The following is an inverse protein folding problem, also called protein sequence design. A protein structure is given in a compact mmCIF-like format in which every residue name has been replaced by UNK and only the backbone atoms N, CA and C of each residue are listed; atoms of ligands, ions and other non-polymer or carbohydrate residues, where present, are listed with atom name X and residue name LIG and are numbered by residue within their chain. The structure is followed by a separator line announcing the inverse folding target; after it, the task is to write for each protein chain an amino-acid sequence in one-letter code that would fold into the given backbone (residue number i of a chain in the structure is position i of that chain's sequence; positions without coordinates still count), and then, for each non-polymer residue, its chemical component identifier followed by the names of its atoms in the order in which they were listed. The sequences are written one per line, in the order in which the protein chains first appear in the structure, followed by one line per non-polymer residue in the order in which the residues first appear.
data_IF_735244312111
#
_entry.id   IF_735244312111
#
_cell.length_a   1.000
_cell.length_b   1.000
_cell.length_c   1.000
_cell.angle_alpha   90.00
_cell.angle_beta   90.00
_cell.angle_gamma   90.00
#
_symmetry.space_group_name_H-M   'P 1'
#
loop_
_entity.id
_entity.type
_entity.pdbx_description
1 polymer ?
#
# COMPACT_ATOMS: atom_id res chain seq x y z
N UNK A 1 0.44 -44.38 -9.40
CA UNK A 1 0.43 -43.41 -7.81
C UNK A 1 1.10 -42.38 -7.85
N UNK A 2 0.23 -41.24 -8.21
CA UNK A 2 0.85 -40.13 -8.35
C UNK A 2 0.85 -39.75 -6.92
N UNK A 3 1.90 -39.06 -6.10
CA UNK A 3 1.92 -38.66 -4.96
C UNK A 3 1.88 -37.31 -4.41
N UNK A 4 0.51 -37.13 -4.47
CA UNK A 4 -0.19 -35.49 -4.23
C UNK A 4 0.90 -35.10 -3.06
N UNK A 5 1.57 -34.20 -3.51
CA UNK A 5 2.35 -33.00 -2.76
C UNK A 5 2.03 -32.82 -1.99
N UNK A 6 2.07 -32.82 -0.55
CA UNK A 6 1.62 -31.93 0.01
C UNK A 6 1.93 -30.31 0.09
N UNK A 7 0.86 -29.66 -0.61
CA UNK A 7 1.15 -27.99 -1.04
C UNK A 7 0.73 -27.93 0.70
N UNK A 8 1.61 -27.86 1.41
CA UNK A 8 1.58 -26.78 2.60
C UNK A 8 1.31 -25.38 1.94
N UNK A 9 -0.37 -24.87 1.46
CA UNK A 9 -0.02 -23.14 1.60
C UNK A 9 0.37 -23.05 3.10
N UNK A 10 1.69 -21.90 3.14
CA UNK A 10 2.39 -21.30 4.09
C UNK A 10 1.49 -20.59 4.87
N UNK A 11 0.94 -20.71 6.32
CA UNK A 11 -0.15 -20.56 7.35
C UNK A 11 -0.56 -18.94 6.34
N UNK A 12 -1.64 -18.98 6.46
CA UNK A 12 -2.45 -17.48 6.70
C UNK A 12 -1.99 -17.28 7.96
N UNK A 13 -0.72 -16.78 8.12
CA UNK A 13 -0.41 -15.85 9.77
C UNK A 13 -1.19 -14.55 9.62
N UNK A 14 -1.53 -13.89 8.79
CA UNK A 14 -2.10 -12.47 8.73
C UNK A 14 -4.18 -12.51 9.03
N UNK A 15 -4.15 -13.51 10.37
CA UNK A 15 -5.64 -12.66 10.88
C UNK A 15 -4.76 -11.31 11.78
N UNK A 16 -4.97 -10.26 10.86
CA UNK A 16 -4.15 -9.08 11.18
C UNK A 16 -5.75 -8.69 12.24
N UNK A 17 -6.23 -9.30 12.95
CA UNK A 17 -7.18 -9.18 13.79
C UNK A 17 -7.66 -9.64 14.70
N UNK A 18 -7.24 -11.47 14.97
CA UNK A 18 -7.52 -12.01 15.69
C UNK A 18 -6.20 -12.26 16.06
N UNK A 19 -5.93 -12.59 17.81
CA UNK A 19 -7.06 -12.74 18.87
C UNK A 19 -7.73 -11.09 19.44
N UNK A 20 -7.38 -10.12 18.43
CA UNK A 20 -6.94 -8.57 18.76
C UNK A 20 -8.86 -7.68 19.30
N UNK A 21 -9.46 -8.75 19.64
CA UNK A 21 -10.97 -7.88 19.37
C UNK A 21 -10.97 -6.86 20.90
N UNK A 22 -10.38 -7.00 21.16
CA UNK A 22 -9.85 -6.03 22.70
C UNK A 22 -9.53 -4.77 22.72
N UNK A 23 -8.86 -4.64 20.84
CA UNK A 23 -7.68 -3.93 20.51
C UNK A 23 -8.76 -2.66 19.80
N UNK A 24 -8.03 -1.12 19.69
CA UNK A 24 -9.00 -0.13 18.73
C UNK A 24 -8.95 -0.36 17.48
N UNK A 25 -10.63 -0.93 17.73
CA UNK A 25 -11.12 -0.88 16.17
C UNK A 25 -11.03 -2.77 15.89
N UNK A 26 -10.74 -3.35 17.10
CA UNK A 26 -10.66 -4.94 16.64
C UNK A 26 -9.29 -4.85 15.83
N UNK A 27 -8.26 -4.19 15.83
CA UNK A 27 -7.03 -4.09 14.99
C UNK A 27 -5.90 -4.24 15.51
N UNK A 28 -4.72 -5.50 15.44
CA UNK A 28 -3.84 -5.85 16.28
C UNK A 28 -2.63 -4.63 16.26
N UNK A 29 -2.25 -4.28 17.54
CA UNK A 29 -1.05 -3.34 17.53
C UNK A 29 -0.16 -3.31 16.37
N UNK A 30 0.41 -4.40 15.90
CA UNK A 30 1.65 -4.50 14.92
C UNK A 30 1.13 -4.23 13.57
N UNK A 31 -0.32 -4.44 13.13
CA UNK A 31 -1.09 -4.01 12.23
C UNK A 31 -1.48 -2.60 12.10
N UNK A 32 -1.89 -1.57 13.35
CA UNK A 32 -1.79 -0.33 13.49
C UNK A 32 -0.75 0.64 13.46
N UNK A 33 0.38 -0.26 13.70
CA UNK A 33 1.38 0.35 13.62
C UNK A 33 2.18 0.21 12.45
N UNK A 34 1.88 -0.94 11.39
CA UNK A 34 2.11 -1.02 9.77
C UNK A 34 1.21 0.16 8.95
N UNK A 35 -0.37 0.19 9.64
CA UNK A 35 -0.95 1.19 8.77
C UNK A 35 -0.66 2.62 8.70
N UNK A 36 -0.14 3.30 10.33
CA UNK A 36 0.44 4.40 10.46
C UNK A 36 2.17 4.52 9.80
N UNK A 37 2.48 3.92 9.33
CA UNK A 37 3.98 3.85 8.52
C UNK A 37 3.48 4.02 6.95
N UNK A 38 2.40 2.99 6.75
CA UNK A 38 2.36 3.16 5.11
C UNK A 38 0.97 3.69 5.07
N UNK A 39 -0.03 3.89 5.40
CA UNK A 39 -0.99 5.36 4.68
C UNK A 39 -0.71 5.97 3.75
N UNK A 40 0.22 6.86 4.47
CA UNK A 40 0.75 8.03 3.56
C UNK A 40 0.86 7.33 2.20
N UNK A 41 2.01 6.49 2.06
CA UNK A 41 2.33 6.38 0.65
C UNK A 41 1.66 5.09 -0.28
N UNK A 42 0.59 4.47 0.82
CA UNK A 42 -0.79 4.14 0.13
C UNK A 42 -1.73 5.50 -0.68
N UNK A 43 -1.96 6.28 0.20
CA UNK A 43 -2.64 7.46 -0.69
C UNK A 43 -1.60 7.73 -2.02
N UNK A 44 -0.49 7.83 -2.00
CA UNK A 44 0.66 8.35 -2.85
C UNK A 44 0.44 7.66 -4.33
N UNK A 45 0.53 6.14 -3.90
CA UNK A 45 0.31 4.94 -4.42
C UNK A 45 -1.12 5.42 -5.70
N UNK A 46 -1.91 5.90 -4.58
CA UNK A 46 -3.26 6.09 -5.17
C UNK A 46 -3.05 7.55 -6.17
N UNK A 47 -2.80 8.25 -5.89
CA UNK A 47 -2.73 9.72 -6.40
C UNK A 47 -1.71 9.59 -7.41
N UNK A 48 -0.56 8.18 -7.72
CA UNK A 48 0.01 8.27 -8.89
C UNK A 48 -0.56 7.73 -10.41
N UNK A 49 -2.20 7.31 -10.24
CA UNK A 49 -3.19 7.14 -10.32
C UNK A 49 -3.38 8.50 -11.80
N UNK A 50 -3.61 9.37 -10.95
CA UNK A 50 -4.30 11.10 -11.09
C UNK A 50 -5.79 10.59 -12.18
N UNK A 51 -6.62 10.17 -11.38
CA UNK A 51 -7.87 9.43 -11.71
C UNK A 51 -8.82 9.95 -10.76
N UNK A 52 -9.96 10.00 -10.67
CA UNK A 52 -11.14 10.36 -9.80
C UNK A 52 -10.84 9.64 -8.58
N UNK A 53 -10.20 8.74 -8.29
CA UNK A 53 -9.45 8.67 -6.75
C UNK A 53 -8.95 9.56 -6.42
N UNK A 54 -7.95 10.30 -6.80
CA UNK A 54 -7.30 10.82 -5.61
C UNK A 54 -7.78 11.89 -5.16
N UNK A 55 -6.68 11.51 -4.02
CA UNK A 55 -7.20 12.20 -2.32
C UNK A 55 -6.95 13.70 -2.33
N UNK A 56 -7.99 14.57 -1.97
CA UNK A 56 -8.19 15.88 -2.24
C UNK A 56 -7.07 16.54 -1.09
N UNK A 57 -6.47 15.71 -0.13
CA UNK A 57 -5.93 16.14 0.73
C UNK A 57 -4.85 15.13 1.32
N UNK A 58 -3.17 15.33 1.47
CA UNK A 58 -2.50 14.10 1.97
C UNK A 58 -2.28 14.67 3.33
N UNK A 59 -1.29 13.84 3.32
CA UNK A 59 -0.63 14.24 5.12
C UNK A 59 0.33 15.50 5.39
N UNK A 60 0.48 16.54 6.12
CA UNK A 60 1.14 17.39 6.05
C UNK A 60 2.45 17.19 5.61
N UNK A 61 3.07 15.81 6.11
CA UNK A 61 4.55 15.67 5.80
C UNK A 61 4.80 15.39 4.30
N UNK A 62 3.72 15.44 3.42
CA UNK A 62 3.78 15.14 1.90
C UNK A 62 3.84 16.27 1.32
N UNK A 63 4.64 16.60 0.40
CA UNK A 63 3.81 17.68 -0.78
C UNK A 63 4.46 17.38 -2.15
N UNK A 64 3.71 17.08 -3.11
CA UNK A 64 3.64 16.55 -4.77
C UNK A 64 4.75 17.71 -5.20
N UNK A 65 5.64 17.24 -5.95
CA UNK A 65 6.81 18.22 -6.56
C UNK A 65 6.18 18.25 -7.97
N UNK A 66 6.04 17.10 -8.73
CA UNK A 66 6.07 16.29 -10.22
C UNK A 66 5.12 15.38 -10.21
N UNK A 67 4.87 15.35 -12.09
CA UNK A 67 4.05 13.84 -12.14
C UNK A 67 4.16 13.79 -13.46
N UNK A 68 4.69 12.51 -13.80
CA UNK A 68 5.23 12.32 -14.90
C UNK A 68 3.67 11.00 -15.67
N UNK A 69 3.31 11.31 -16.81
CA UNK A 69 2.07 10.96 -17.48
C UNK A 69 2.69 9.63 -17.89
N UNK A 70 1.75 8.49 -18.87
CA UNK A 70 2.46 7.41 -19.16
C UNK A 70 3.49 7.96 -20.50
N UNK A 71 4.58 7.17 -20.27
CA UNK A 71 5.62 7.64 -21.60
C UNK A 71 5.65 6.88 -22.67
N UNK A 72 6.15 6.58 -23.48
CA UNK A 72 6.09 5.17 -24.41
C UNK A 72 6.18 4.18 -23.83
N UNK A 73 6.84 3.49 -22.77
CA UNK A 73 7.11 2.83 -22.58
C UNK A 73 5.57 1.83 -21.36
N UNK A 74 4.97 3.10 -21.35
CA UNK A 74 3.94 2.69 -20.42
C UNK A 74 4.45 3.29 -18.66
N UNK A 75 5.47 3.91 -18.81
CA UNK A 75 5.80 4.32 -17.16
C UNK A 75 5.21 5.54 -17.28
N UNK A 76 4.68 5.48 -15.47
CA UNK A 76 3.91 6.66 -14.99
C UNK A 76 4.77 6.87 -13.20
N UNK A 77 4.51 7.98 -13.33
CA UNK A 77 5.07 8.16 -11.53
C UNK A 77 4.51 9.64 -11.37
N UNK A 78 4.67 9.49 -9.86
CA UNK A 78 4.50 11.21 -9.38
C UNK A 78 5.55 11.17 -8.22
N UNK A 79 6.25 12.87 -8.25
CA UNK A 79 7.54 12.55 -6.75
C UNK A 79 6.80 13.28 -5.86
N UNK A 80 6.97 13.29 -4.52
CA UNK A 80 7.17 13.70 -3.32
C UNK A 80 8.02 13.89 -2.30
N UNK A 81 8.20 15.43 -2.11
CA UNK A 81 9.10 15.35 -0.72
C UNK A 81 8.34 14.96 1.04
N UNK A 82 8.72 14.09 1.25
CA UNK A 82 8.29 13.75 3.20
C UNK A 82 9.28 14.39 3.59
N UNK A 83 8.70 15.62 4.90
CA UNK A 83 9.86 16.16 5.67
C UNK A 83 8.97 16.35 6.82
N UNK A 84 9.91 16.20 7.99
CA UNK A 84 9.96 16.25 9.28
C UNK A 84 8.10 17.58 9.37
N UNK A 85 7.40 17.14 10.61
CA UNK A 85 6.79 17.83 10.31
C UNK A 85 6.78 17.96 12.45
N UNK A 86 6.89 19.79 12.95
CA UNK A 86 6.87 19.90 14.22
C UNK A 86 5.75 21.12 14.33
N UNK A 87 5.03 21.26 15.72
CA UNK A 87 3.57 22.35 15.76
C UNK A 87 3.07 23.21 14.27
N UNK A 88 2.54 21.63 13.80
CA UNK A 88 1.87 22.01 12.43
C UNK A 88 2.36 22.75 11.10
N UNK A 89 3.40 22.34 11.13
CA UNK A 89 4.18 23.18 10.45
C UNK A 89 5.57 21.70 9.40
N UNK A 90 5.79 21.80 8.06
CA UNK A 90 6.99 21.00 7.55
C UNK A 90 8.08 21.65 8.04
N UNK A 91 9.05 21.09 8.15
CA UNK A 91 10.35 21.27 9.09
C UNK A 91 11.35 20.39 7.69
N UNK A 92 12.23 19.90 7.92
CA UNK A 92 13.45 19.29 7.27
C UNK A 92 13.07 18.44 6.62
N UNK A 93 13.70 18.31 5.43
CA UNK A 93 13.45 16.89 4.10
C UNK A 93 14.04 15.74 4.81
N UNK A 94 13.33 14.98 4.88
CA UNK A 94 13.25 13.67 5.67
C UNK A 94 13.45 12.31 4.24
N UNK A 95 13.18 12.49 2.96
CA UNK A 95 13.11 11.64 1.82
C UNK A 95 11.87 12.23 0.91
N UNK A 96 12.92 11.66 -0.31
CA UNK A 96 12.34 11.95 -1.40
C UNK A 96 11.12 10.69 -1.82
N UNK A 97 10.26 10.78 -1.97
CA UNK A 97 9.34 9.63 -2.87
C UNK A 97 8.73 9.30 -3.95
N UNK A 98 8.95 8.26 -4.71
CA UNK A 98 8.60 7.83 -5.76
C UNK A 98 7.39 6.83 -6.25
N UNK A 99 6.36 7.48 -6.36
CA UNK A 99 5.05 6.67 -6.30
C UNK A 99 4.66 6.37 -7.96
N UNK A 100 5.16 4.82 -7.99
CA UNK A 100 4.72 4.48 -9.41
C UNK A 100 3.16 3.71 -9.61
N UNK A 101 2.89 4.62 -11.16
CA UNK A 101 1.62 3.86 -11.22
C UNK A 101 1.56 2.64 -11.86
N UNK A 102 0.25 1.88 -11.51
CA UNK A 102 0.45 0.18 -11.49
C UNK A 102 -0.40 0.73 -13.53
N UNK A 103 -0.99 -0.62 -13.76
CA UNK A 103 -1.89 -0.75 -14.58
C UNK A 103 -3.43 -0.04 -14.90
N UNK A 104 -4.04 0.84 -15.80
CA UNK A 104 -5.50 0.53 -14.81
C UNK A 104 -6.70 -0.42 -15.25
N UNK A 105 -7.51 -0.27 -14.79
CA UNK A 105 -8.51 -1.56 -14.65
C UNK A 105 -9.53 -1.80 -15.73
N UNK A 106 -9.03 -1.16 -16.88
CA UNK A 106 -9.66 -1.70 -18.10
C UNK A 106 -9.72 -3.05 -18.71
N UNK A 107 -8.67 -3.55 -18.63
CA UNK A 107 -8.22 -4.98 -19.00
C UNK A 107 -7.53 -5.53 -18.20
N UNK A 108 -8.05 -5.99 -17.09
CA UNK A 108 -7.27 -7.62 -16.45
C UNK A 108 -7.06 -8.35 -17.45
N UNK A 109 -6.97 -8.55 -18.25
CA UNK A 109 -6.46 -9.40 -19.52
C UNK A 109 -5.31 -8.99 -19.94
N UNK A 110 -4.84 -7.82 -19.87
CA UNK A 110 -3.67 -7.03 -20.24
C UNK A 110 -2.78 -7.12 -18.83
N UNK A 111 -2.93 -7.15 -17.34
CA UNK A 111 -2.86 -7.54 -16.36
C UNK A 111 -1.75 -8.84 -16.33
N UNK A 112 -2.12 -9.69 -17.29
CA UNK A 112 -1.93 -11.26 -17.44
C UNK A 112 -0.58 -11.92 -18.70
N UNK A 113 -1.19 -9.76 -19.77
CA UNK A 113 0.14 -10.27 -21.04
C UNK A 113 0.81 -9.37 -20.87
N UNK A 114 1.13 -8.42 -19.59
CA UNK A 114 2.49 -7.41 -20.16
C UNK A 114 2.87 -7.74 -18.52
N UNK A 115 4.14 -8.76 -18.53
CA UNK A 115 5.04 -9.08 -17.77
C UNK A 115 5.92 -7.51 -17.74
N UNK A 116 6.31 -6.72 -16.99
CA UNK A 116 6.95 -5.95 -16.84
C UNK A 116 8.16 -5.97 -17.65
N UNK A 117 8.37 -5.15 -19.05
CA UNK A 117 8.89 -5.17 -19.47
C UNK A 117 10.61 -4.26 -19.15
N UNK A 118 11.78 -4.77 -19.91
CA UNK A 118 13.26 -4.12 -19.45
C UNK A 118 12.89 -2.72 -20.25
N UNK A 119 12.22 -2.21 -20.66
CA UNK A 119 12.05 -0.84 -21.22
C UNK A 119 11.18 0.13 -19.74
N UNK A 120 10.37 -0.72 -19.25
CA UNK A 120 9.43 0.05 -17.94
C UNK A 120 10.71 -0.29 -16.31
N UNK A 121 11.34 -0.98 -16.67
CA UNK A 121 12.56 -1.03 -15.32
C UNK A 121 13.61 0.02 -15.52
N UNK A 122 14.37 -0.23 -16.99
CA UNK A 122 15.58 0.70 -17.65
C UNK A 122 14.71 2.15 -16.98
N UNK A 123 13.67 2.53 -17.41
CA UNK A 123 13.02 4.06 -17.53
C UNK A 123 12.97 4.41 -16.27
N UNK A 124 12.27 3.52 -15.08
CA UNK A 124 12.39 3.61 -13.62
C UNK A 124 13.79 3.74 -13.10
N UNK A 125 14.54 2.85 -13.40
CA UNK A 125 15.94 3.12 -12.83
C UNK A 125 16.61 4.50 -13.61
N UNK A 126 16.38 5.10 -14.68
CA UNK A 126 16.90 6.46 -14.93
C UNK A 126 16.40 7.33 -14.02
N UNK A 127 14.79 7.47 -13.80
CA UNK A 127 14.08 8.50 -12.79
C UNK A 127 14.71 8.20 -11.58
N UNK A 128 14.90 6.82 -10.80
CA UNK A 128 15.69 7.02 -9.62
C UNK A 128 16.79 7.51 -9.75
N UNK A 129 17.83 7.13 -10.16
CA UNK A 129 18.79 7.95 -10.84
C UNK A 129 18.49 9.85 -10.63
N UNK A 130 18.11 10.09 -12.00
CA UNK A 130 17.45 11.73 -12.10
C UNK A 130 17.05 11.87 -10.80
N UNK A 131 16.33 11.66 -9.63
CA UNK A 131 16.34 12.34 -8.42
C UNK A 131 17.22 12.34 -7.72
N UNK A 132 18.12 10.83 -7.56
CA UNK A 132 19.37 11.04 -6.66
C UNK A 132 20.16 12.54 -7.02
N UNK A 133 20.07 12.40 -8.42
CA UNK A 133 21.06 13.47 -8.88
C UNK A 133 20.53 14.84 -8.55
N UNK A 134 18.97 14.94 -8.22
CA UNK A 134 18.70 16.19 -7.90
C UNK A 134 18.71 16.85 -6.92
N UNK A 135 18.65 15.65 -5.42
CA UNK A 135 18.67 15.75 -4.47
C UNK A 135 20.30 16.02 -4.33
N UNK A 136 21.20 15.37 -4.81
CA UNK A 136 22.75 15.65 -4.87
C UNK A 136 22.83 17.30 -5.29
N UNK A 137 22.29 17.85 -6.17
CA UNK A 137 22.04 19.62 -6.77
C UNK A 137 21.55 20.48 -5.61
N UNK A 138 20.69 20.10 -4.98
CA UNK A 138 19.88 20.83 -4.07
C UNK A 138 20.16 20.74 -2.86
N UNK A 139 21.95 19.68 -2.73
CA UNK A 139 22.68 19.66 -1.64
C UNK A 139 22.23 18.87 -0.50
N UNK A 140 21.31 17.95 -0.57
CA UNK A 140 20.52 16.59 0.16
C UNK A 140 21.22 15.20 -0.27
N UNK A 141 22.71 14.97 -0.14
CA UNK A 141 23.40 13.64 -0.59
C UNK A 141 23.12 13.16 0.23
N UNK A 142 22.48 13.33 1.94
CA UNK A 142 22.36 12.18 3.07
C UNK A 142 20.67 11.76 2.90
N UNK A 143 19.70 12.65 2.10
CA UNK A 143 18.17 12.59 2.37
C UNK A 143 18.31 11.19 1.53
N UNK A 144 17.50 10.19 1.92
CA UNK A 144 17.05 8.86 0.81
C UNK A 144 15.96 9.29 -0.05
N UNK A 145 16.28 8.36 -1.09
CA UNK A 145 14.76 7.98 -1.91
C UNK A 145 13.95 6.64 -1.30
N UNK A 146 12.53 6.93 -1.08
CA UNK A 146 11.67 6.17 -1.11
C UNK A 146 10.66 5.52 -1.57
N UNK A 147 10.41 4.38 -2.18
CA UNK A 147 9.62 4.08 -3.39
C UNK A 147 8.04 3.72 -2.70
N UNK A 148 7.04 3.97 -3.88
CA UNK A 148 6.44 3.27 -3.54
C UNK A 148 5.26 3.07 -4.57
N UNK A 149 4.56 2.20 -4.72
CA UNK A 149 3.50 1.78 -5.75
C UNK A 149 2.35 0.87 -5.35
N UNK A 150 1.13 0.41 -6.39
CA UNK A 150 0.40 -0.56 -6.21
C UNK A 150 0.51 -1.22 -7.70
N UNK A 151 0.37 -2.78 -7.50
CA UNK A 151 0.23 -3.72 -8.46
C UNK A 151 1.26 -3.92 -9.12
N UNK A 152 1.20 -3.24 -10.65
CA UNK A 152 2.49 -3.15 -11.22
C UNK A 152 3.42 -2.15 -11.07
N UNK A 153 2.70 -1.08 -10.60
CA UNK A 153 3.68 0.09 -9.85
C UNK A 153 4.57 -0.55 -8.17
N UNK A 154 3.48 -1.30 -7.85
CA UNK A 154 4.20 -2.37 -6.33
C UNK A 154 5.60 -2.80 -6.41
N UNK A 155 5.76 -3.39 -8.42
CA UNK A 155 6.48 -4.64 -8.92
C UNK A 155 7.90 -3.90 -9.20
N UNK A 156 7.56 -2.45 -10.28
CA UNK A 156 8.58 -1.64 -10.25
C UNK A 156 9.46 -1.14 -8.93
N UNK A 157 8.47 -0.46 -7.92
CA UNK A 157 9.25 0.15 -6.66
C UNK A 157 9.79 -1.38 -6.19
N UNK A 158 9.37 -2.59 -6.16
CA UNK A 158 10.64 -3.79 -5.51
C UNK A 158 11.47 -3.71 -6.23
N UNK A 159 11.19 -3.67 -7.81
CA UNK A 159 12.71 -4.21 -8.48
C UNK A 159 13.77 -2.89 -8.51
N UNK A 160 13.33 -1.60 -8.39
CA UNK A 160 14.71 -0.82 -7.84
C UNK A 160 14.68 -0.67 -6.27
N UNK A 161 14.20 -1.60 -5.49
CA UNK A 161 14.66 -1.77 -4.04
C UNK A 161 15.69 -2.83 -3.96
N UNK A 162 15.35 -4.13 -4.97
CA UNK A 162 16.28 -4.97 -5.34
C UNK A 162 17.62 -4.64 -5.86
N UNK A 163 17.54 -3.42 -6.28
CA UNK A 163 18.71 -3.31 -7.47
C UNK A 163 19.57 -1.76 -6.77
N UNK A 164 18.62 -0.99 -5.41
CA UNK A 164 19.71 -0.47 -4.54
C UNK A 164 19.48 -0.64 -3.18
N UNK A 165 20.32 -1.52 -2.52
CA UNK A 165 20.33 -1.74 -1.09
C UNK A 165 20.18 -0.46 -0.17
N UNK A 166 19.14 -0.64 0.53
CA UNK A 166 18.82 0.63 1.64
C UNK A 166 18.00 1.27 1.07
N UNK A 167 17.44 1.60 -0.30
CA UNK A 167 16.47 1.69 -0.48
C UNK A 167 15.29 1.49 0.23
N UNK A 168 14.08 2.28 0.79
CA UNK A 168 13.08 1.53 1.65
C UNK A 168 11.70 1.73 0.49
N UNK A 169 11.31 0.40 0.63
CA UNK A 169 9.64 0.23 -0.79
C UNK A 169 8.26 -0.03 0.13
N UNK A 170 7.29 0.84 -0.23
CA UNK A 170 6.49 0.58 0.34
C UNK A 170 5.44 0.28 -0.64
N UNK A 171 4.89 -0.89 -1.26
CA UNK A 171 4.06 -1.58 -1.89
C UNK A 171 3.03 -2.46 -1.33
N UNK A 172 1.98 -2.29 -2.60
CA UNK A 172 0.53 -2.15 -2.51
C UNK A 172 -0.46 -3.15 -3.60
N UNK A 173 -0.82 -4.45 -2.90
CA UNK A 173 -1.41 -5.49 -4.11
C UNK A 173 -0.17 -6.01 -4.92
N UNK A 174 0.82 -5.92 -4.70
CA UNK A 174 2.28 -6.53 -5.61
C UNK A 174 1.71 -6.95 -7.06
N UNK A 175 2.28 -6.77 -7.82
CA UNK A 175 2.74 -7.96 -8.94
C UNK A 175 3.71 -8.83 -8.83
N UNK A 176 3.94 -9.90 -9.09
CA UNK A 176 4.50 -10.62 -8.92
C UNK A 176 5.84 -10.53 -9.74
N UNK A 177 6.07 -9.05 -10.65
CA UNK A 177 6.32 -8.93 -12.08
C UNK A 177 7.72 -8.31 -11.65
N UNK A 178 9.01 -8.70 -10.98
CA UNK A 178 10.50 -8.25 -10.82
C UNK A 178 11.14 -9.19 -10.71
N UNK A 179 12.79 -9.18 -11.42
CA UNK A 179 13.65 -9.85 -11.39
C UNK A 179 14.41 -9.66 -10.08
N UNK A 180 15.41 -10.46 -10.24
CA UNK A 180 16.82 -10.90 -8.79
C UNK A 180 15.73 -11.76 -7.86
N UNK A 181 17.00 -11.24 -6.62
CA UNK A 181 17.00 -12.23 -5.60
C UNK A 181 15.25 -11.27 -5.10
N UNK A 182 14.57 -12.21 -4.48
CA UNK A 182 13.14 -11.60 -3.63
C UNK A 182 13.73 -11.66 -2.63
N UNK A 183 15.18 -12.20 -2.04
CA UNK A 183 15.28 -11.57 -0.21
C UNK A 183 16.36 -10.77 -0.65
N UNK A 184 16.89 -9.90 -1.70
CA UNK A 184 17.49 -8.66 -1.68
C UNK A 184 16.96 -7.77 -0.85
N UNK A 185 17.62 -6.64 -0.11
CA UNK A 185 16.25 -5.76 0.54
C UNK A 185 15.15 -5.85 1.14
N UNK A 186 14.91 -7.25 1.69
CA UNK A 186 13.85 -7.55 2.06
C UNK A 186 13.65 -7.04 3.44
N UNK A 187 14.41 -6.69 4.36
CA UNK A 187 14.39 -5.66 5.60
C UNK A 187 13.52 -4.21 5.53
N UNK A 188 13.58 -4.07 4.14
CA UNK A 188 13.30 -2.42 3.70
C UNK A 188 12.39 -2.00 3.09
N UNK A 189 11.65 -3.57 2.81
CA UNK A 189 10.34 -3.87 1.93
C UNK A 189 8.93 -4.08 3.12
N UNK A 190 8.10 -3.18 3.08
CA UNK A 190 6.66 -3.62 3.82
C UNK A 190 5.86 -3.68 2.50
N UNK A 191 5.15 -4.46 2.63
CA UNK A 191 3.93 -5.45 1.64
C UNK A 191 2.82 -5.51 2.45
N UNK A 192 1.79 -4.56 1.51
CA UNK A 192 0.24 -4.92 2.42
C UNK A 192 -0.18 -5.23 1.14
N UNK A 193 -1.31 -6.30 1.27
CA UNK A 193 -2.20 -6.88 0.32
C UNK A 193 -3.71 -6.95 1.17
N UNK A 194 -4.60 -6.87 0.18
CA UNK A 194 -5.68 -7.15 0.17
C UNK A 194 -6.04 -9.10 0.16
N UNK A 195 -7.40 -9.15 1.22
CA UNK A 195 -7.62 -10.62 1.33
C UNK A 195 -8.21 -10.92 0.29
N UNK A 196 -7.47 -12.08 -0.99
CA UNK A 196 -8.45 -12.29 -1.83
C UNK A 196 -9.11 -11.88 -2.89
N UNK A 197 -7.86 -11.00 -3.12
CA UNK A 197 -7.73 -9.72 -4.46
C UNK A 197 -7.17 -11.05 -5.39
N UNK A 198 -7.25 -10.48 -6.87
CA UNK A 198 -7.12 -11.43 -8.01
C UNK A 198 -5.66 -11.95 -8.35
N UNK A 199 -4.53 -10.87 -7.64
CA UNK A 199 -2.81 -11.22 -7.72
C UNK A 199 -2.52 -12.37 -7.44
N UNK A 200 -3.50 -13.07 -6.07
CA UNK A 200 -3.22 -14.46 -5.26
C UNK A 200 -3.06 -15.42 -5.90
N UNK A 201 -3.84 -15.59 -7.06
CA UNK A 201 -3.46 -16.99 -8.23
C UNK A 201 -1.86 -16.50 -8.98
N UNK A 202 -2.27 -14.86 -9.48
CA UNK A 202 -0.46 -15.05 -10.31
C UNK A 202 0.38 -14.90 -9.20
N UNK A 203 0.26 -14.84 -8.07
CA UNK A 203 1.93 -14.70 -6.90
C UNK A 203 1.91 -16.58 -6.43
N UNK A 204 1.02 -17.39 -7.41
CA UNK A 204 0.95 -19.11 -7.08
C UNK A 204 2.29 -19.55 -8.36
N UNK A 205 2.71 -18.32 -9.06
CA UNK A 205 3.37 -19.17 -10.26
C UNK A 205 4.46 -18.03 -10.42
N UNK A 206 4.73 -17.46 -9.40
CA UNK A 206 6.48 -16.52 -8.98
C UNK A 206 6.12 -16.58 -7.60
N UNK A 207 7.72 -16.52 -7.15
CA UNK A 207 7.87 -16.28 -5.82
C UNK A 207 7.26 -14.36 -5.54
N UNK A 208 6.74 -14.41 -4.47
CA UNK A 208 5.92 -12.93 -3.65
C UNK A 208 7.72 -12.33 -3.53
N UNK A 209 7.66 -11.15 -3.99
CA UNK A 209 8.89 -10.47 -3.31
C UNK A 209 9.01 -10.82 -1.39
N UNK A 210 10.42 -11.20 -1.16
CA UNK A 210 10.40 -10.93 0.59
C UNK A 210 9.99 -9.82 0.99
N UNK A 211 9.12 -9.41 2.43
CA UNK A 211 9.09 -8.15 3.27
C UNK A 211 8.75 -8.45 4.35
N UNK A 212 8.18 -7.37 4.97
CA UNK A 212 7.25 -7.43 6.00
C UNK A 212 5.88 -7.60 5.80
N UNK A 213 5.38 -8.25 5.65
CA UNK A 213 4.28 -8.66 4.81
C UNK A 213 2.71 -8.67 5.68
N UNK A 214 1.92 -7.72 5.46
CA UNK A 214 0.41 -7.89 6.11
C UNK A 214 -0.24 -7.91 5.40
N UNK A 215 -1.28 -9.22 5.81
CA UNK A 215 -2.39 -9.39 4.66
C UNK A 215 -3.58 -8.73 5.11
N UNK A 216 -4.85 -7.70 5.01
CA UNK A 216 -5.90 -6.80 5.35
C UNK A 216 -6.95 -7.43 4.93
N UNK A 217 -8.36 -7.32 5.26
CA UNK A 217 -9.53 -7.82 4.84
C UNK A 217 -10.27 -6.82 4.63
N UNK A 218 -10.15 -5.55 4.56
CA UNK A 218 -10.67 -4.50 4.70
C UNK A 218 -11.79 -4.54 3.71
N UNK A 219 -12.30 -5.01 2.98
CA UNK A 219 -13.52 -5.17 2.08
C UNK A 219 -13.89 -6.91 2.01
N UNK A 220 -14.36 -7.24 2.74
CA UNK A 220 -14.78 -8.75 2.95
C UNK A 220 -15.74 -9.17 1.73
N UNK A 221 -17.00 -8.13 1.07
CA UNK A 221 -17.88 -8.34 0.51
C UNK A 221 -17.28 -8.12 -0.84
N UNK A 222 -16.52 -7.55 -1.25
CA UNK A 222 -16.46 -6.89 -2.42
C UNK A 222 -15.84 -8.34 -3.50
N UNK A 223 -15.69 -8.17 -4.49
CA UNK A 223 -15.55 -9.06 -5.86
C UNK A 223 -13.69 -8.90 -5.70
N UNK A 224 -13.28 -9.99 -6.19
CA UNK A 224 -11.54 -9.84 -6.36
C UNK A 224 -11.08 -8.87 -7.31
N UNK A 225 -11.54 -8.26 -8.01
CA UNK A 225 -11.53 -7.15 -8.93
C UNK A 225 -11.47 -5.47 -7.63
N UNK A 226 -12.53 -5.31 -7.26
CA UNK A 226 -12.86 -4.39 -6.21
C UNK A 226 -11.81 -4.13 -5.19
N UNK A 227 -11.32 -5.45 -4.53
CA UNK A 227 -10.28 -5.43 -3.23
C UNK A 227 -9.05 -5.34 -4.08
N UNK A 228 -8.41 -5.20 -5.65
CA UNK A 228 -7.24 -4.94 -6.06
C UNK A 228 -7.42 -3.16 -6.01
N UNK A 229 -8.73 -2.63 -5.53
CA UNK A 229 -8.44 -0.90 -5.46
C UNK A 229 -7.21 -0.63 -4.64
N UNK A 230 -6.53 0.10 -5.19
CA UNK A 230 -5.44 0.96 -4.01
C UNK A 230 -6.15 1.91 -3.27
N UNK A 231 -7.73 2.54 -3.86
CA UNK A 231 -8.32 3.71 -2.76
C UNK A 231 -8.64 3.07 -1.60
N UNK A 232 -9.41 1.69 -2.08
CA UNK A 232 -10.13 1.10 -1.15
C UNK A 232 -8.86 0.49 0.24
N UNK A 233 -8.04 0.18 0.16
CA UNK A 233 -6.83 -0.59 0.69
C UNK A 233 -6.63 0.99 1.19
N UNK A 234 -5.93 1.80 0.31
CA UNK A 234 -5.52 3.16 1.51
C UNK A 234 -6.70 4.20 2.46
N UNK A 235 -7.99 4.12 1.96
CA UNK A 235 -8.94 4.55 2.84
C UNK A 235 -8.89 3.65 4.09
N UNK A 236 -8.76 2.24 4.00
CA UNK A 236 -9.11 0.97 4.97
C UNK A 236 -7.60 1.87 6.05
N UNK A 237 -6.19 1.57 5.27
CA UNK A 237 -5.08 1.76 6.35
C UNK A 237 -5.16 3.04 7.02
N UNK A 238 -6.02 4.56 6.13
CA UNK A 238 -6.15 5.17 6.92
C UNK A 238 -6.80 5.55 8.27
N UNK A 239 -7.66 4.67 7.82
CA UNK A 239 -8.76 4.35 8.78
C UNK A 239 -8.34 3.93 10.04
N UNK A 240 -7.55 2.38 9.69
CA UNK A 240 -7.19 1.50 11.27
C UNK A 240 -5.80 2.88 11.77
N UNK A 241 -4.97 3.42 11.04
CA UNK A 241 -3.75 4.36 11.28
C UNK A 241 -4.25 5.74 12.78
N UNK A 242 -5.82 5.89 12.17
CA UNK A 242 -6.25 6.80 12.74
C UNK A 242 -6.53 6.52 14.03
N UNK A 243 -6.37 5.29 14.59
CA UNK A 243 -6.31 4.84 15.95
C UNK A 243 -5.08 5.14 16.86
N UNK A 244 -4.12 5.61 16.03
CA UNK A 244 -2.84 5.72 16.68
C UNK A 244 -1.97 6.98 16.25
N UNK A 245 -2.65 7.47 15.15
CA UNK A 245 -2.23 9.05 14.52
C UNK A 245 -3.36 9.81 13.90
N UNK A 246 -3.33 11.33 15.13
CA UNK A 246 -4.16 12.22 14.84
C UNK A 246 -4.19 12.58 13.32
N UNK A 247 -2.65 12.73 12.65
CA UNK A 247 -2.52 12.98 11.58
C UNK A 247 -3.35 12.08 10.56
N UNK A 248 -3.80 10.97 10.50
CA UNK A 248 -4.59 10.05 9.98
C UNK A 248 -5.75 10.29 10.20
N UNK A 249 -6.07 10.76 11.87
CA UNK A 249 -7.44 11.18 11.90
C UNK A 249 -8.03 11.95 10.84
N UNK A 250 -6.84 13.04 10.95
CA UNK A 250 -7.36 14.61 10.58
C UNK A 250 -7.84 14.23 8.51
N UNK A 251 -7.47 13.50 8.26
CA UNK A 251 -7.63 13.39 6.75
C UNK A 251 -8.78 12.28 6.60
N UNK A 252 -9.39 11.84 7.32
CA UNK A 252 -11.26 11.03 7.41
C UNK A 252 -11.90 12.11 6.85
N UNK A 253 -12.47 13.28 7.23
CA UNK A 253 -13.26 14.14 6.49
C UNK A 253 -12.98 14.77 5.39
N UNK A 254 -11.57 15.28 4.97
CA UNK A 254 -11.57 15.77 3.68
C UNK A 254 -11.83 14.89 2.86
N UNK A 255 -10.87 13.49 2.66
CA UNK A 255 -10.86 12.62 1.69
C UNK A 255 -12.29 11.83 1.31
N UNK A 256 -13.05 11.85 2.91
CA UNK A 256 -14.39 11.34 2.61
C UNK A 256 -14.36 9.43 3.11
N UNK A 257 -13.40 9.31 3.60
CA UNK A 257 -12.93 8.16 4.13
C UNK A 257 -13.93 7.25 5.20
N UNK A 258 -14.38 6.13 4.94
CA UNK A 258 -15.48 5.68 5.84
C UNK A 258 -14.51 4.67 6.48
N UNK A 259 -16.05 4.09 7.57
CA UNK A 259 -15.44 2.82 8.31
C UNK A 259 -15.00 1.35 6.95
N UNK A 260 -13.99 1.00 7.07
CA UNK A 260 -13.95 0.15 6.34
C UNK A 260 -15.25 -1.33 7.19
N UNK A 261 -15.79 -2.28 6.33
CA UNK A 261 -16.87 -2.86 6.02
C UNK A 261 -16.60 -4.38 7.54
N UNK A 262 -15.10 -4.39 7.28
CA UNK A 262 -15.02 -5.65 8.38
C UNK A 262 -14.57 -4.81 9.53
N UNK A 263 -14.84 -3.70 10.31
CA UNK A 263 -14.86 -3.28 11.63
C UNK A 263 -16.10 -3.09 12.15
N UNK A 264 -16.60 -3.51 13.03
CA UNK A 264 -17.39 -3.41 13.72
C UNK A 264 -18.03 -2.05 14.12
N UNK A 265 -19.35 -2.31 14.24
CA UNK A 265 -20.62 -1.05 14.59
C UNK A 265 -20.89 -0.76 13.20
N UNK A 266 -21.69 0.42 12.87
CA UNK A 266 -22.94 0.58 11.90
C UNK A 266 -22.01 1.54 11.05
N UNK A 267 -22.21 1.59 9.98
CA UNK A 267 -21.67 1.96 8.58
C UNK A 267 -20.96 3.15 8.48
N UNK A 268 -22.19 3.92 9.07
CA UNK A 268 -22.27 5.54 9.50
C UNK A 268 -21.23 5.66 10.86
N UNK A 269 -20.82 4.70 11.64
CA UNK A 269 -19.78 5.05 12.58
C UNK A 269 -19.18 6.39 12.21
N UNK A 270 -18.64 7.30 13.07
CA UNK A 270 -17.37 7.84 13.29
C UNK A 270 -16.46 7.53 13.93
N UNK A 271 -15.31 7.75 13.13
CA UNK A 271 -14.23 7.68 13.96
C UNK A 271 -13.99 7.69 15.07
N UNK A 272 -13.55 7.26 16.28
CA UNK A 272 -13.20 7.76 17.53
C UNK A 272 -12.02 8.35 18.34
N UNK A 273 -11.52 8.61 17.16
CA UNK A 273 -9.65 9.33 17.49
C UNK A 273 -8.74 8.36 18.04
N UNK A 274 -7.25 9.32 18.21
CA UNK A 274 -6.14 8.21 18.33
C UNK A 274 -5.72 7.78 19.89
N UNK A 275 -7.15 8.03 20.92
CA UNK A 275 -7.21 7.72 22.26
C UNK A 275 -8.11 7.26 22.94
N UNK A 276 -8.88 6.52 22.50
CA UNK A 276 -10.62 5.94 22.92
C UNK A 276 -10.10 4.92 23.39
N UNK A 277 -10.75 4.43 24.85
CA UNK A 277 -10.44 3.01 25.65
C UNK A 277 -11.68 2.36 25.08
N UNK A 278 -11.03 1.24 24.67
CA UNK A 278 -12.08 -0.13 24.36
C UNK A 278 -12.93 -0.61 25.29
N UNK A 279 -14.34 -0.41 25.60
CA UNK A 279 -15.17 -0.81 26.60
C UNK A 279 -15.91 -2.18 25.98
N UNK A 280 -15.98 -2.31 24.81
CA UNK A 280 -16.75 -3.69 24.60
C UNK A 280 -15.77 -3.82 22.99
N UNK A 281 -15.76 -5.69 23.18
CA UNK A 281 -15.02 -6.46 22.22
C UNK A 281 -15.62 -5.88 20.89
N UNK A 282 -14.49 -5.82 19.81
CA UNK A 282 -15.16 -5.43 18.45
C UNK A 282 -15.44 -7.33 18.01
N UNK A 283 -17.34 -7.45 17.99
CA UNK A 283 -17.30 -8.74 17.94
C UNK A 283 -17.84 -8.47 16.03
N UNK A 284 -17.23 -9.23 14.98
CA UNK A 284 -18.17 -9.36 14.29
C UNK A 284 -19.19 -10.43 13.84
N UNK A 285 -20.05 -10.07 13.38
CA UNK A 285 -20.91 -11.02 12.82
C UNK A 285 -20.42 -11.95 11.78
N UNK A 286 -20.84 -12.88 11.94
CA UNK A 286 -20.86 -14.00 10.62
C UNK A 286 -21.43 -13.42 9.42
N UNK A 287 -21.57 -13.48 8.29
CA UNK A 287 -22.87 -13.44 7.09
C UNK A 287 -23.52 -13.92 7.54
N UNK A 288 -24.91 -12.91 7.87
CA UNK A 288 -26.47 -13.50 7.19
C UNK A 288 -26.06 -14.20 6.67
N UNK A 289 -26.36 -15.72 6.56
CA UNK A 289 -26.48 -16.77 5.40
C UNK A 289 -27.51 -15.73 4.33
N UNK A 290 -26.93 -15.50 2.82
CA UNK A 290 -27.54 -14.95 2.37
C UNK A 290 -29.02 -15.66 2.01
N UNK A 291 -30.46 -15.44 2.42
CA UNK A 291 -31.56 -16.45 2.24
C UNK A 291 -31.61 -16.82 0.90
N UNK A 292 -31.39 -17.78 0.53
CA UNK A 292 -30.93 -18.51 -1.28
C UNK A 292 -32.43 -18.09 -1.90
N UNK A 293 -32.25 -17.16 -2.76
CA UNK A 293 -33.03 -16.22 -3.57
C UNK A 293 -33.29 -17.29 -5.17
#
# INVERSE_FOLDING_TARGET
MALSGCITPYPDISQSRSPCRMEPGGWCDFVRKAAVESYPYAMLSSNAYQDEDTYAELPLAFLKREAADNDNSGLAYSVFDRHAVSGGKRGKLLARVIAFRGTEFGSTSDIFSGSLGDSQRDRAGAVYAAERANLDAENYQDVPIELTGHSLGGAIATQLSVDNPGVKAFVFNTSPFFNGDPTANDIDRLAISERGEFLRVLRRYKAPPAADMFILNCSPNASAGEKHSIRTLADCLTWIAAYDSPAAFDLLAPNAIRKPEVECGDDVKIHPGAQQRITAPCVHLPMAMAKDK
#
